data_IF_027112004241
#
_entry.id   IF_027112004241
#
_cell.length_a   1.000
_cell.length_b   1.000
_cell.length_c   1.000
_cell.angle_alpha   90.00
_cell.angle_beta   90.00
_cell.angle_gamma   90.00
#
_symmetry.space_group_name_H-M   'P 1'
#
loop_
_entity.id
_entity.type
_entity.pdbx_description
1 polymer ?
#
# COMPACT_ATOMS: atom_id res chain seq x y z
N UNK A 1 4.11 -5.58 -5.94
CA UNK A 1 4.64 -5.03 -4.57
C UNK A 1 5.85 -4.10 -4.31
N UNK A 2 6.71 -4.27 -4.86
CA UNK A 2 8.45 -3.87 -4.06
C UNK A 2 8.12 -2.34 -4.52
N UNK A 3 7.87 -1.59 -5.43
CA UNK A 3 7.63 -0.02 -5.92
C UNK A 3 6.55 0.38 -4.91
N UNK A 4 5.21 -0.26 -4.63
CA UNK A 4 4.47 0.15 -3.27
C UNK A 4 5.04 0.25 -2.32
N UNK A 5 5.70 -1.01 -1.15
CA UNK A 5 6.56 -0.69 -0.29
C UNK A 5 7.59 0.07 -0.59
N UNK A 6 8.07 1.14 -1.59
CA UNK A 6 9.18 1.98 -2.18
C UNK A 6 8.64 3.48 -1.54
N UNK A 7 7.39 3.21 -2.21
CA UNK A 7 6.79 4.96 -2.67
C UNK A 7 5.86 4.93 -1.08
N UNK A 8 5.56 4.22 -0.58
CA UNK A 8 5.19 4.35 0.72
C UNK A 8 5.71 4.66 2.01
N UNK A 9 7.43 4.36 1.78
CA UNK A 9 8.64 4.42 2.80
C UNK A 9 9.17 6.15 2.64
N UNK A 10 9.25 6.80 3.58
CA UNK A 10 9.83 8.24 3.64
C UNK A 10 11.00 7.71 3.86
N UNK A 11 12.12 6.13 4.01
CA UNK A 11 13.21 6.34 4.06
C UNK A 11 14.15 6.15 3.08
N UNK A 12 15.06 6.85 3.39
CA UNK A 12 16.13 7.23 1.68
C UNK A 12 16.68 5.83 1.64
N UNK A 13 17.22 5.53 2.96
CA UNK A 13 17.84 3.63 2.61
C UNK A 13 17.19 2.42 3.56
N UNK A 14 16.47 1.44 3.44
CA UNK A 14 16.07 0.12 3.88
C UNK A 14 15.75 -0.81 3.52
N UNK A 15 15.11 -1.25 3.53
CA UNK A 15 15.51 -3.36 3.50
C UNK A 15 13.46 -3.33 2.96
N UNK A 16 12.99 -3.87 1.98
CA UNK A 16 12.04 -4.39 1.59
C UNK A 16 12.18 -5.85 1.48
N UNK A 17 11.06 -6.30 2.21
CA UNK A 17 10.94 -7.88 1.94
C UNK A 17 10.02 -8.02 0.93
N UNK A 18 10.14 -8.63 -0.08
CA UNK A 18 9.08 -9.46 -1.28
C UNK A 18 9.50 -10.87 -1.16
N UNK A 19 8.35 -11.41 -0.73
CA UNK A 19 8.09 -12.75 -0.70
C UNK A 19 8.73 -13.83 -0.23
N UNK A 20 9.59 -14.62 -0.65
CA UNK A 20 11.32 -15.05 -0.12
C UNK A 20 12.40 -14.62 -0.12
N UNK A 21 12.48 -13.41 -0.97
CA UNK A 21 13.28 -12.18 -1.46
C UNK A 21 13.39 -10.94 -0.20
N UNK A 22 14.61 -10.57 -0.11
CA UNK A 22 14.83 -9.53 0.92
C UNK A 22 16.09 -8.34 -0.25
N UNK A 23 15.49 -7.12 -0.10
CA UNK A 23 15.85 -6.46 -1.08
C UNK A 23 16.54 -4.91 -0.43
N UNK A 24 17.72 -4.90 -0.38
CA UNK A 24 18.16 -3.79 0.09
C UNK A 24 18.37 -2.07 -0.74
N UNK A 25 17.84 -1.44 -0.77
CA UNK A 25 17.91 -0.07 -1.02
C UNK A 25 18.08 1.05 -0.40
N UNK A 26 18.85 2.40 -1.42
CA UNK A 26 19.54 3.69 -0.92
C UNK A 26 18.94 4.30 -1.95
N UNK A 27 18.05 5.59 -1.89
CA UNK A 27 17.57 6.34 -2.52
C UNK A 27 18.46 7.79 -2.50
N UNK A 28 19.15 7.07 -4.19
CA UNK A 28 20.21 8.59 -4.72
C UNK A 28 19.50 9.52 -5.28
N UNK A 29 18.79 9.60 -5.68
CA UNK A 29 17.57 10.67 -6.27
C UNK A 29 16.43 10.51 -6.46
N UNK A 30 15.42 11.50 -6.33
CA UNK A 30 14.00 11.52 -6.54
C UNK A 30 13.72 13.08 -7.33
N UNK A 31 13.42 12.85 -8.87
CA UNK A 31 12.80 13.90 -9.67
C UNK A 31 11.71 13.42 -10.26
N UNK A 32 10.27 14.64 -10.28
CA UNK A 32 9.51 14.43 -10.90
C UNK A 32 9.63 14.82 -12.53
N UNK A 33 10.09 14.09 -13.20
CA UNK A 33 10.04 14.27 -14.74
C UNK A 33 8.92 14.82 -15.65
N UNK A 34 8.91 15.38 -16.24
CA UNK A 34 7.89 15.60 -17.35
C UNK A 34 7.91 14.52 -17.99
N UNK A 35 7.13 13.69 -18.24
CA UNK A 35 6.98 12.44 -18.86
C UNK A 35 6.35 12.41 -20.42
N UNK A 36 6.96 11.83 -21.12
CA UNK A 36 6.54 11.79 -22.36
C UNK A 36 5.17 11.03 -22.12
N UNK A 37 3.92 10.94 -23.12
CA UNK A 37 2.42 10.26 -22.51
C UNK A 37 2.61 8.83 -22.49
N UNK A 38 3.48 8.29 -23.20
CA UNK A 38 3.71 6.39 -23.78
C UNK A 38 4.00 5.91 -22.24
N UNK A 39 4.81 6.24 -21.47
CA UNK A 39 5.22 5.85 -20.19
C UNK A 39 5.23 5.95 -18.80
N UNK A 40 3.85 7.06 -19.07
CA UNK A 40 3.07 7.38 -18.49
C UNK A 40 1.40 6.43 -17.66
N UNK A 41 1.15 5.81 -18.71
CA UNK A 41 0.39 4.52 -18.68
C UNK A 41 -0.01 3.71 -16.89
N UNK A 42 1.51 3.16 -17.30
CA UNK A 42 2.29 1.85 -16.50
C UNK A 42 2.07 2.93 -15.00
N UNK A 43 2.86 3.60 -14.69
CA UNK A 43 3.00 4.09 -13.44
C UNK A 43 1.58 5.03 -13.19
N UNK A 44 0.89 5.52 -14.09
CA UNK A 44 -0.66 5.91 -13.57
C UNK A 44 -1.38 5.02 -13.10
N UNK A 45 -1.67 3.93 -13.69
CA UNK A 45 -2.40 2.64 -13.23
C UNK A 45 -1.74 2.17 -12.40
N UNK A 46 -0.69 2.28 -11.58
CA UNK A 46 0.49 1.33 -10.60
C UNK A 46 -0.28 2.60 -9.51
N UNK A 47 -0.22 4.23 -9.48
CA UNK A 47 -0.34 5.28 -8.63
C UNK A 47 -2.10 4.76 -8.36
N UNK A 48 -3.00 5.18 -9.57
CA UNK A 48 -4.49 4.85 -8.94
C UNK A 48 -4.82 3.32 -8.51
N UNK A 49 -3.80 2.16 -8.51
CA UNK A 49 -4.12 0.89 -7.77
C UNK A 49 -3.70 1.36 -6.40
N UNK A 50 -2.49 1.86 -6.13
CA UNK A 50 -2.05 1.94 -4.80
C UNK A 50 -3.38 3.20 -3.86
N UNK A 51 -3.83 3.83 -5.00
CA UNK A 51 -4.76 5.17 -4.13
C UNK A 51 -6.06 4.69 -3.83
N UNK A 52 -6.39 3.36 -4.58
CA UNK A 52 -7.62 2.63 -4.56
C UNK A 52 -7.56 1.65 -3.03
N UNK A 53 -6.25 0.93 -3.32
CA UNK A 53 -6.04 0.27 -1.47
C UNK A 53 -6.18 0.82 -0.50
N UNK A 54 -5.51 2.54 -0.46
CA UNK A 54 -5.41 3.01 0.54
C UNK A 54 -6.69 3.50 0.77
N UNK A 55 -7.70 4.29 0.03
CA UNK A 55 -8.99 4.38 0.21
C UNK A 55 -9.82 2.80 0.49
N UNK A 56 -9.67 2.22 0.25
CA UNK A 56 -10.58 1.19 0.63
C UNK A 56 -10.59 0.50 1.79
N UNK A 57 -9.27 0.34 2.28
CA UNK A 57 -8.63 -0.24 3.31
C UNK A 57 -9.12 1.22 4.93
N UNK A 58 -9.28 2.48 4.60
CA UNK A 58 -9.35 2.98 5.82
C UNK A 58 -10.86 3.39 5.20
N UNK A 59 -11.66 2.70 4.57
CA UNK A 59 -13.13 3.26 4.66
C UNK A 59 -13.67 2.11 5.22
N UNK A 60 -13.05 0.48 4.75
CA UNK A 60 -13.74 -0.22 5.98
C UNK A 60 -13.24 -0.38 7.17
N UNK A 61 -11.91 0.36 7.67
CA UNK A 61 -11.42 0.93 9.26
C UNK A 61 -13.28 1.91 9.82
N UNK A 62 -13.35 2.90 8.47
CA UNK A 62 -14.58 3.57 8.93
C UNK A 62 -15.81 2.85 9.46
N UNK A 63 -15.75 1.85 8.45
CA UNK A 63 -17.23 1.56 8.51
C UNK A 63 -17.47 0.13 9.80
N UNK A 64 -16.30 -0.26 10.36
CA UNK A 64 -16.03 -0.85 11.62
C UNK A 64 -16.30 -0.20 12.81
N UNK A 65 -15.85 1.04 12.74
CA UNK A 65 -15.97 2.40 13.65
C UNK A 65 -17.90 2.07 13.50
N UNK A 66 -18.37 2.39 12.72
CA UNK A 66 -19.60 3.40 12.69
C UNK A 66 -21.26 2.10 12.80
N UNK A 67 -20.59 0.19 12.37
CA UNK A 67 -21.33 -0.61 12.61
C UNK A 67 -20.34 -1.20 13.84
N UNK A 68 -20.66 -1.24 15.00
CA UNK A 68 -20.15 -2.17 15.89
C UNK A 68 -21.11 -3.40 15.47
N UNK A 69 -20.57 -4.74 15.07
CA UNK A 69 -20.47 -6.00 15.06
C UNK A 69 -20.73 -6.67 16.38
N UNK A 70 -21.97 -7.14 17.01
CA UNK A 70 -21.63 -8.08 17.68
C UNK A 70 -21.43 -9.52 17.19
N UNK A 71 -20.32 -9.94 17.88
CA UNK A 71 -20.08 -11.24 17.17
C UNK A 71 -21.19 -12.69 19.08
N UNK A 72 -21.61 -13.05 18.02
CA UNK A 72 -22.67 -14.31 19.02
C UNK A 72 -21.48 -15.12 18.86
N UNK A 73 -20.89 -15.28 19.86
CA UNK A 73 -20.24 -16.83 20.13
C UNK A 73 -20.98 -17.72 20.63
N UNK A 74 -21.95 -18.10 20.03
CA UNK A 74 -22.67 -19.31 20.87
C UNK A 74 -21.61 -20.63 20.51
N UNK A 75 -21.44 -20.60 21.70
CA UNK A 75 -20.08 -22.01 21.67
C UNK A 75 -19.13 -22.09 22.70
N UNK A 76 -18.82 -21.23 23.70
CA UNK A 76 -17.61 -20.91 24.70
C UNK A 76 -17.92 -20.95 25.99
N UNK A 77 -18.80 -21.96 26.44
CA UNK A 77 -19.44 -22.28 27.80
C UNK A 77 -18.34 -23.41 28.05
N UNK A 78 -17.67 -23.24 29.00
CA UNK A 78 -16.62 -24.18 29.82
C UNK A 78 -16.47 -26.08 29.45
#
# INVERSE_FOLDING_TARGET
QFLQKLFTSNKEKGIISIFDKIVVYTIIEQKLLAVDDNSTTSVKQTVERMKKTVFDANFLKVLDKKYPTQTYVRGLTN
#
